data_IF_251220263779
#
_entry.id   IF_251220263779
#
_cell.length_a   1.000
_cell.length_b   1.000
_cell.length_c   1.000
_cell.angle_alpha   90.00
_cell.angle_beta   90.00
_cell.angle_gamma   90.00
#
_symmetry.space_group_name_H-M   'P 1'
#
loop_
_entity.id
_entity.type
_entity.pdbx_description
1 polymer ?
#
# COMPACT_ATOMS: atom_id res chain seq x y z
N UNK A 1 4.54 23.06 9.63
CA UNK A 1 3.25 23.59 8.69
C UNK A 1 1.96 22.12 8.90
N UNK A 2 0.95 22.87 9.19
CA UNK A 2 0.10 21.87 9.73
C UNK A 2 -0.61 21.16 8.49
N UNK A 3 -0.12 19.96 7.63
CA UNK A 3 -0.70 19.26 6.51
C UNK A 3 -2.70 19.34 6.61
N UNK A 4 -3.40 20.44 5.97
CA UNK A 4 -4.87 20.34 5.44
C UNK A 4 -5.11 18.94 5.09
N UNK A 5 -5.60 18.45 6.69
CA UNK A 5 -5.94 17.20 6.10
C UNK A 5 -7.39 17.44 5.32
N UNK A 6 -7.19 16.32 3.92
CA UNK A 6 -8.05 16.41 3.15
C UNK A 6 -9.50 15.11 3.75
N UNK A 7 -10.47 16.05 3.88
CA UNK A 7 -11.83 15.23 3.96
C UNK A 7 -12.79 14.68 2.93
N UNK A 8 -12.75 13.47 2.85
CA UNK A 8 -13.48 13.09 1.60
C UNK A 8 -15.54 12.33 2.68
N UNK A 9 -16.38 12.26 1.65
CA UNK A 9 -17.86 11.91 2.04
C UNK A 9 -17.92 10.15 2.12
N UNK A 10 -17.92 9.97 3.60
CA UNK A 10 -17.44 8.20 3.72
C UNK A 10 -18.80 7.49 2.41
N UNK A 11 -19.94 7.91 1.91
CA UNK A 11 -20.04 7.67 0.57
C UNK A 11 -19.83 7.35 -0.58
N UNK A 12 -18.39 8.16 -0.81
CA UNK A 12 -17.71 8.19 -1.96
C UNK A 12 -17.17 6.74 -2.08
N UNK A 13 -16.64 6.33 -1.09
CA UNK A 13 -16.08 5.12 -1.08
C UNK A 13 -16.98 3.64 -1.30
N UNK A 14 -16.01 2.23 -2.17
CA UNK A 14 -16.99 1.59 -2.37
C UNK A 14 -17.75 0.72 -1.34
N UNK A 15 -18.63 -0.05 -1.22
CA UNK A 15 -19.72 -0.60 0.18
C UNK A 15 -18.19 -1.29 0.69
N UNK A 16 -17.72 -2.07 0.24
CA UNK A 16 -16.60 -2.87 1.26
C UNK A 16 -15.65 -2.01 2.10
N UNK A 17 -15.17 -1.06 1.29
CA UNK A 17 -14.07 0.37 1.88
C UNK A 17 -14.99 1.16 3.02
N UNK A 18 -15.91 1.43 2.80
CA UNK A 18 -16.88 1.93 3.86
C UNK A 18 -17.41 1.25 4.99
N UNK A 19 -17.34 0.02 5.01
CA UNK A 19 -17.62 -1.69 5.67
C UNK A 19 -16.45 -1.12 6.48
N UNK A 20 -14.85 -1.52 6.08
CA UNK A 20 -13.92 -1.60 6.67
C UNK A 20 -13.75 -0.43 7.37
N UNK A 21 -13.87 1.03 7.02
CA UNK A 21 -14.12 2.17 7.79
C UNK A 21 -14.82 1.94 8.65
N UNK A 22 -15.66 1.48 8.97
CA UNK A 22 -16.97 1.53 9.86
C UNK A 22 -16.64 0.52 11.06
N UNK A 23 -15.88 -0.47 10.44
CA UNK A 23 -15.53 -1.71 11.69
C UNK A 23 -14.41 -1.02 12.85
N UNK A 24 -13.25 -0.50 11.82
CA UNK A 24 -11.93 0.36 12.41
C UNK A 24 -12.75 1.79 13.25
N UNK A 25 -13.92 2.53 13.44
CA UNK A 25 -14.17 3.18 13.80
C UNK A 25 -15.22 2.65 14.95
N UNK A 26 -16.21 1.22 14.86
CA UNK A 26 -16.58 0.44 15.53
C UNK A 26 -15.83 0.00 16.98
N UNK A 27 -14.63 -0.20 16.54
CA UNK A 27 -13.52 -0.77 17.09
C UNK A 27 -13.04 0.31 18.19
N UNK A 28 -13.27 1.53 18.02
CA UNK A 28 -12.54 2.76 19.07
C UNK A 28 -13.83 2.89 20.31
N UNK A 29 -15.07 3.08 19.93
CA UNK A 29 -16.02 2.60 20.71
C UNK A 29 -16.17 1.87 21.92
N UNK A 30 -15.64 1.40 22.99
CA UNK A 30 -16.47 0.70 24.33
C UNK A 30 -17.66 0.62 24.30
N UNK A 31 -18.48 1.67 24.10
CA UNK A 31 -19.74 2.18 24.71
C UNK A 31 -20.39 2.90 23.39
N UNK A 32 -20.09 2.05 21.76
CA UNK A 32 -20.92 3.05 20.92
C UNK A 32 -22.08 1.78 21.04
N UNK A 33 -23.31 1.70 21.06
CA UNK A 33 -24.53 1.93 21.10
C UNK A 33 -24.67 1.81 19.90
N UNK A 34 -24.73 1.26 18.72
CA UNK A 34 -24.85 0.88 17.01
C UNK A 34 -25.55 1.66 16.78
N UNK A 35 -25.71 3.60 16.78
CA UNK A 35 -26.30 4.21 15.81
C UNK A 35 -27.07 3.71 14.81
N UNK A 36 -27.72 3.27 14.68
CA UNK A 36 -28.66 2.69 13.81
C UNK A 36 -28.77 3.78 12.22
N UNK A 37 -27.05 3.26 11.65
CA UNK A 37 -26.74 2.54 9.83
C UNK A 37 -27.01 1.75 9.79
N UNK A 38 -28.31 2.16 8.51
CA UNK A 38 -28.71 0.95 7.87
C UNK A 38 -28.73 -0.48 8.20
N UNK A 39 -29.47 -0.87 8.76
CA UNK A 39 -29.94 -2.11 9.02
C UNK A 39 -29.45 -3.45 7.87
N UNK A 40 -29.30 -2.94 6.87
CA UNK A 40 -28.38 -4.04 5.45
C UNK A 40 -27.17 -4.19 5.16
N UNK A 41 -25.82 -3.33 6.27
CA UNK A 41 -24.78 -3.22 5.97
C UNK A 41 -23.76 -3.97 6.96
N UNK A 42 -24.49 -4.01 8.19
CA UNK A 42 -23.80 -4.76 9.04
C UNK A 42 -23.33 -6.16 9.29
N UNK A 43 -21.98 -5.86 8.55
CA UNK A 43 -21.73 -7.22 7.89
C UNK A 43 -21.53 -7.78 9.74
N UNK A 44 -21.85 -8.91 9.83
CA UNK A 44 -21.45 -9.94 10.92
C UNK A 44 -19.81 -10.22 10.75
N UNK A 45 -19.09 -9.41 10.85
CA UNK A 45 -17.31 -9.91 10.74
C UNK A 45 -17.30 -10.89 12.25
N UNK A 46 -16.49 -12.11 11.68
CA UNK A 46 -16.26 -13.16 12.21
C UNK A 46 -15.91 -12.30 13.86
N UNK A 47 -15.96 -12.49 15.01
CA UNK A 47 -15.25 -12.35 16.17
C UNK A 47 -14.19 -12.05 15.99
N UNK A 48 -12.92 -12.59 15.51
CA UNK A 48 -11.72 -12.57 15.05
C UNK A 48 -11.17 -11.38 14.21
N UNK A 49 -12.12 -11.29 13.08
CA UNK A 49 -11.81 -9.97 12.40
C UNK A 49 -11.71 -8.41 12.77
N UNK A 50 -13.19 -8.39 14.18
CA UNK A 50 -13.72 -7.52 15.32
C UNK A 50 -12.28 -7.24 15.41
N UNK A 51 -12.10 -7.96 16.54
CA UNK A 51 -10.64 -8.23 17.50
C UNK A 51 -9.45 -7.54 16.86
N UNK A 52 -9.42 -8.40 15.37
CA UNK A 52 -7.91 -7.53 14.84
C UNK A 52 -8.59 -6.34 14.55
N UNK A 53 -9.17 -5.90 13.71
CA UNK A 53 -9.51 -4.33 13.69
C UNK A 53 -9.45 -3.57 15.13
N UNK A 54 -9.60 -4.02 16.50
CA UNK A 54 -9.98 -3.33 17.54
C UNK A 54 -8.15 -2.79 18.05
N UNK A 55 -7.19 -4.17 17.93
CA UNK A 55 -5.56 -4.20 17.94
C UNK A 55 -4.89 -3.06 16.97
N UNK A 56 -5.69 -3.02 15.50
CA UNK A 56 -5.38 -1.88 14.61
C UNK A 56 -5.73 -0.45 15.01
N UNK A 57 -7.30 -0.37 15.32
CA UNK A 57 -7.29 1.02 16.16
C UNK A 57 -6.73 1.54 17.46
N UNK A 58 -6.18 0.64 17.89
CA UNK A 58 -5.52 0.99 19.43
C UNK A 58 -4.17 1.19 18.69
N UNK A 59 -3.33 0.62 17.66
CA UNK A 59 -2.02 0.44 17.12
C UNK A 59 -2.16 2.11 16.32
N UNK A 60 -3.32 2.66 15.28
CA UNK A 60 -3.20 3.56 14.56
C UNK A 60 -3.45 4.82 15.80
N UNK A 61 -3.61 4.47 16.93
CA UNK A 61 -3.88 5.70 17.80
C UNK A 61 -2.36 6.14 18.41
N UNK A 62 -1.69 4.51 18.53
CA UNK A 62 -0.78 5.02 19.36
C UNK A 62 0.66 5.82 18.14
N UNK A 63 0.19 5.59 16.71
CA UNK A 63 1.27 6.07 16.15
C UNK A 63 0.78 7.55 15.83
N UNK A 64 -0.24 8.00 16.32
CA UNK A 64 -0.52 9.72 16.42
C UNK A 64 -1.78 9.55 15.28
N UNK A 65 -2.28 8.24 14.65
CA UNK A 65 -3.35 8.49 13.59
C UNK A 65 -4.83 9.22 13.95
N UNK A 66 -5.23 10.11 13.44
CA UNK A 66 -6.39 10.30 14.15
C UNK A 66 -7.57 9.68 12.43
N UNK A 67 -8.54 8.91 14.07
CA UNK A 67 -9.89 8.10 12.82
C UNK A 67 -11.15 8.86 13.55
N UNK A 68 -12.14 8.82 13.08
CA UNK A 68 -13.06 9.89 13.33
C UNK A 68 -14.00 8.87 14.04
N UNK A 69 -14.81 9.02 15.03
CA UNK A 69 -16.14 8.53 15.43
C UNK A 69 -17.03 7.56 14.89
N UNK A 70 -17.63 6.94 14.86
CA UNK A 70 -18.39 5.58 13.87
C UNK A 70 -19.88 6.26 13.46
N UNK A 71 -19.78 7.57 13.92
CA UNK A 71 -21.17 8.39 13.75
C UNK A 71 -20.64 9.19 12.09
N UNK A 72 -19.26 9.78 12.00
CA UNK A 72 -18.48 10.51 10.89
C UNK A 72 -19.58 10.18 9.93
N UNK A 73 -19.93 10.88 9.05
CA UNK A 73 -20.44 11.13 7.72
C UNK A 73 -18.97 11.01 6.57
N UNK A 74 -18.05 11.90 6.89
CA UNK A 74 -16.84 12.11 6.91
C UNK A 74 -15.62 10.92 6.32
N UNK A 75 -14.79 10.97 5.91
CA UNK A 75 -13.11 9.79 5.74
C UNK A 75 -11.88 11.15 5.88
N UNK A 76 -11.20 11.05 6.57
CA UNK A 76 -9.59 11.64 6.18
C UNK A 76 -8.43 10.77 5.61
N UNK A 77 -7.81 11.41 5.62
CA UNK A 77 -6.41 11.40 4.76
C UNK A 77 -5.88 9.89 5.63
N UNK A 78 -5.82 9.86 7.24
CA UNK A 78 -5.00 8.78 7.73
C UNK A 78 -6.14 7.73 7.75
N UNK A 79 -7.06 7.37 7.55
CA UNK A 79 -8.19 6.27 7.65
C UNK A 79 -8.37 5.89 5.84
N UNK A 80 -7.80 6.51 4.66
CA UNK A 80 -7.92 6.47 3.38
C UNK A 80 -6.16 5.54 3.30
N UNK A 81 -5.35 6.08 4.10
CA UNK A 81 -3.76 5.69 4.11
C UNK A 81 -4.01 4.41 4.79
N UNK A 82 -4.72 3.78 5.76
CA UNK A 82 -5.44 2.38 6.25
C UNK A 82 -5.84 1.86 5.42
N UNK A 83 -6.77 2.03 4.71
CA UNK A 83 -7.77 1.49 3.66
C UNK A 83 -6.29 1.46 2.34
N UNK A 84 -5.79 2.02 2.13
CA UNK A 84 -4.41 1.43 1.02
C UNK A 84 -3.75 0.94 1.14
N UNK A 85 -2.89 0.60 2.39
CA UNK A 85 -2.04 -0.33 3.29
C UNK A 85 -2.88 -1.59 2.95
N UNK A 86 -4.40 -1.41 3.64
CA UNK A 86 -4.91 -2.87 3.99
C UNK A 86 -4.93 -3.41 2.39
N UNK A 87 -5.06 -2.47 0.99
CA UNK A 87 -5.88 -3.29 -0.09
C UNK A 87 -4.10 -3.46 -0.30
N UNK A 88 -3.26 -3.00 -0.25
CA UNK A 88 -1.90 -3.20 -0.89
C UNK A 88 -1.21 -4.75 0.00
N UNK A 89 -1.33 -4.48 1.51
CA UNK A 89 -1.15 -5.93 1.94
C UNK A 89 -1.64 -7.31 1.47
N UNK A 90 -3.16 -7.24 0.91
CA UNK A 90 -4.51 -7.93 0.22
C UNK A 90 -3.75 -8.82 -0.69
N UNK A 91 -2.31 -7.82 -1.46
CA UNK A 91 -1.82 -8.16 -2.50
C UNK A 91 -0.20 -8.69 -2.65
N UNK A 92 0.18 -9.56 -2.14
CA UNK A 92 1.54 -9.67 -1.78
C UNK A 92 2.77 -9.10 -3.01
N UNK A 93 3.43 -8.53 -3.08
CA UNK A 93 4.46 -8.44 -3.79
C UNK A 93 5.23 -9.55 -4.59
N UNK A 94 5.19 -9.56 -6.04
CA UNK A 94 5.95 -10.50 -6.88
C UNK A 94 6.93 -10.99 -6.83
N UNK A 95 8.24 -10.36 -6.47
CA UNK A 95 9.65 -10.33 -6.19
C UNK A 95 10.37 -10.14 -5.12
N UNK A 96 9.33 -9.47 -4.01
CA UNK A 96 10.09 -8.85 -2.75
C UNK A 96 9.01 -9.10 -1.67
N UNK A 97 9.51 -8.93 -0.33
CA UNK A 97 8.53 -9.11 0.76
C UNK A 97 8.40 -8.10 1.56
N UNK A 98 7.54 -7.45 2.03
CA UNK A 98 7.56 -5.89 3.37
C UNK A 98 7.82 -7.17 4.20
N UNK A 99 8.90 -5.94 5.08
CA UNK A 99 9.45 -6.38 6.66
C UNK A 99 8.39 -5.40 7.29
N UNK A 100 7.40 -6.02 7.91
CA UNK A 100 6.72 -4.97 9.08
C UNK A 100 7.60 -4.22 9.87
N UNK A 101 7.73 -3.19 9.75
CA UNK A 101 9.03 -2.45 10.31
C UNK A 101 8.41 -1.84 11.99
N UNK A 102 7.25 -1.94 12.48
CA UNK A 102 6.73 -1.59 13.49
C UNK A 102 5.21 -2.03 13.65
N UNK A 103 4.81 -2.18 15.01
CA UNK A 103 3.55 -2.91 15.40
C UNK A 103 2.28 -2.73 14.19
N UNK A 104 1.91 -1.45 13.96
CA UNK A 104 0.99 -0.60 12.78
C UNK A 104 1.01 -1.54 11.87
N UNK A 105 2.13 -1.81 11.47
CA UNK A 105 1.92 -2.46 10.35
C UNK A 105 1.78 -3.83 10.38
N UNK A 106 2.43 -4.68 11.53
CA UNK A 106 1.53 -6.02 11.98
C UNK A 106 0.47 -6.02 12.01
N UNK A 107 -0.28 -5.11 12.04
CA UNK A 107 -1.70 -5.20 12.32
C UNK A 107 -2.51 -5.22 11.37
N UNK A 108 -1.66 -4.51 10.41
CA UNK A 108 -2.49 -3.50 8.92
C UNK A 108 -2.21 -5.25 8.41
N UNK A 109 -1.10 -5.84 8.37
CA UNK A 109 -1.03 -7.18 7.72
C UNK A 109 -2.07 -8.23 8.66
N UNK A 110 -2.15 -8.53 9.81
CA UNK A 110 -2.31 -9.54 9.78
C UNK A 110 -4.54 -9.10 9.84
N UNK A 111 -4.84 -8.07 9.46
CA UNK A 111 -6.06 -7.32 9.37
C UNK A 111 -6.25 -7.88 7.18
N UNK A 112 -5.23 -7.46 6.61
CA UNK A 112 -5.42 -7.73 5.69
C UNK A 112 -5.53 -9.67 5.12
N UNK A 113 -4.82 -10.20 6.14
CA UNK A 113 -4.92 -11.92 5.07
C UNK A 113 -6.50 -12.28 6.28
N UNK A 114 -6.60 -12.09 7.58
CA UNK A 114 -8.04 -12.28 8.16
C UNK A 114 -9.63 -11.67 6.95
N UNK A 115 -9.19 -10.52 6.78
CA UNK A 115 -10.58 -10.19 5.48
C UNK A 115 -10.03 -10.88 4.42
N UNK A 116 -9.02 -11.43 3.70
CA UNK A 116 -8.95 -12.32 2.80
C UNK A 116 -9.31 -13.85 3.00
N UNK A 117 -9.21 -14.36 4.50
CA UNK A 117 -9.52 -15.49 5.12
C UNK A 117 -10.96 -15.35 5.11
N UNK A 118 -11.78 -14.43 4.97
CA UNK A 118 -13.21 -14.10 5.42
C UNK A 118 -13.82 -14.05 3.85
N UNK A 119 -13.05 -14.16 2.73
CA UNK A 119 -13.08 -13.55 1.47
C UNK A 119 -13.33 -12.49 1.23
N UNK A 120 -12.83 -10.92 1.91
CA UNK A 120 -13.13 -9.89 1.86
C UNK A 120 -11.67 -9.13 1.03
N UNK A 121 -12.17 -9.19 -0.19
CA UNK A 121 -10.99 -8.55 -1.54
C UNK A 121 -11.22 -7.01 -1.33
N UNK A 122 -10.64 -6.06 -0.90
CA UNK A 122 -10.87 -4.64 -0.82
C UNK A 122 -10.73 -4.23 -2.68
N UNK A 123 -10.85 -3.27 -2.53
CA UNK A 123 -10.74 -2.40 -4.21
C UNK A 123 -9.28 -1.99 -4.20
N UNK A 124 -8.66 -2.06 -5.40
CA UNK A 124 -7.28 -1.54 -5.86
C UNK A 124 -7.05 0.08 -5.03
N UNK A 125 -6.15 -0.08 -4.44
CA UNK A 125 -5.85 1.53 -4.01
C UNK A 125 -4.20 1.99 -4.68
N UNK A 126 -3.79 2.95 -5.31
CA UNK A 126 -2.47 3.73 -5.31
C UNK A 126 -2.14 3.38 -4.19
N UNK A 127 -0.11 3.55 -4.37
CA UNK A 127 0.82 3.75 -3.00
C UNK A 127 0.14 5.08 -2.23
N UNK A 128 0.33 5.37 -0.97
CA UNK A 128 0.31 6.20 -0.57
C UNK A 128 1.64 7.39 -0.93
N UNK A 129 1.19 8.37 -0.90
CA UNK A 129 2.21 9.41 -1.49
C UNK A 129 3.29 10.02 -0.80
N UNK A 130 4.88 9.67 -1.32
CA UNK A 130 5.72 9.83 -0.65
C UNK A 130 5.74 10.73 0.67
N UNK A 131 5.35 12.09 0.26
CA UNK A 131 5.40 13.62 1.52
C UNK A 131 4.26 13.27 2.27
N UNK A 132 3.35 11.91 2.00
CA UNK A 132 2.51 11.63 2.99
C UNK A 132 3.24 10.52 3.67
N UNK A 133 3.79 9.58 3.30
CA UNK A 133 4.51 8.38 3.94
C UNK A 133 5.74 9.29 4.94
N UNK A 134 6.26 10.65 4.22
CA UNK A 134 7.94 10.83 4.88
C UNK A 134 6.88 11.68 6.24
N UNK A 135 5.83 12.10 6.48
CA UNK A 135 5.31 12.82 7.38
C UNK A 135 4.90 12.00 8.46
N UNK A 136 4.36 10.58 8.46
CA UNK A 136 4.10 9.32 9.25
C UNK A 136 5.03 8.25 9.08
N UNK A 137 5.99 8.09 10.26
CA UNK A 137 6.73 7.03 9.43
C UNK A 137 6.66 5.65 9.95
N UNK A 138 5.62 5.57 10.82
CA UNK A 138 4.37 4.31 10.86
C UNK A 138 4.14 3.53 9.48
N UNK A 139 3.76 4.28 8.24
CA UNK A 139 3.42 3.89 6.94
C UNK A 139 4.93 4.06 6.01
N UNK A 140 5.98 3.77 6.73
CA UNK A 140 7.08 3.66 5.84
C UNK A 140 7.28 1.83 5.50
N UNK A 141 7.55 1.81 4.00
CA UNK A 141 7.61 0.61 3.30
C UNK A 141 9.28 0.12 3.90
N UNK A 142 9.18 -1.19 4.58
CA UNK A 142 11.15 -1.94 4.54
C UNK A 142 10.85 -2.61 3.97
N UNK A 143 11.66 -3.01 3.03
CA UNK A 143 11.61 -4.56 1.90
C UNK A 143 12.47 -4.90 2.37
N UNK A 144 12.42 -6.82 2.68
CA UNK A 144 13.24 -7.07 2.80
C UNK A 144 14.18 -7.47 1.67
N UNK A 145 15.68 -7.88 1.97
CA UNK A 145 16.28 -8.04 0.84
C UNK A 145 16.10 -9.45 0.58
N UNK A 146 16.36 -9.79 -0.43
CA UNK A 146 15.81 -11.33 -1.09
C UNK A 146 16.66 -12.00 -0.45
N UNK A 147 18.20 -11.58 -0.26
CA UNK A 147 19.41 -11.96 -0.26
C UNK A 147 19.35 -13.14 1.09
N UNK A 148 18.68 -12.09 1.86
CA UNK A 148 18.26 -12.08 3.59
C UNK A 148 17.39 -13.30 3.85
N UNK A 149 16.47 -13.30 3.02
CA UNK A 149 14.93 -14.36 3.07
C UNK A 149 15.69 -15.54 3.21
N UNK A 150 17.14 -15.78 2.41
CA UNK A 150 17.40 -17.39 1.57
C UNK A 150 16.13 -17.83 0.66
N UNK A 151 15.09 -16.63 0.18
CA UNK A 151 14.83 -17.42 -1.23
C UNK A 151 15.45 -17.51 -2.36
N UNK A 152 15.92 -18.56 -2.82
CA UNK A 152 17.13 -18.81 -3.47
C UNK A 152 16.02 -17.98 -4.64
N UNK A 153 17.15 -16.48 -5.35
CA UNK A 153 16.45 -16.04 -6.52
C UNK A 153 15.82 -17.23 -7.12
N UNK A 154 14.56 -16.68 -7.74
CA UNK A 154 13.51 -17.51 -8.46
C UNK A 154 14.57 -17.84 -9.56
N UNK A 155 14.73 -18.95 -9.97
CA UNK A 155 15.05 -19.33 -11.33
C UNK A 155 14.72 -18.64 -12.25
N UNK A 156 14.09 -17.25 -12.31
CA UNK A 156 14.31 -16.79 -13.68
C UNK A 156 15.42 -16.46 -14.24
N UNK A 157 16.25 -17.94 -14.70
CA UNK A 157 17.09 -17.91 -15.71
C UNK A 157 16.32 -17.16 -16.83
N UNK A 158 16.81 -16.24 -16.87
CA UNK A 158 16.08 -15.44 -18.20
C UNK A 158 16.48 -16.85 -19.10
N UNK A 159 15.06 -17.08 -19.79
CA UNK A 159 15.10 -17.36 -21.10
C UNK A 159 15.57 -16.43 -22.14
N UNK A 160 17.41 -16.84 -22.37
CA UNK A 160 18.40 -16.13 -22.53
C UNK A 160 17.56 -15.28 -23.75
N UNK A 161 17.48 -14.34 -24.05
CA UNK A 161 17.30 -13.86 -25.27
C UNK A 161 18.70 -13.22 -26.00
N UNK A 162 19.17 -14.47 -27.07
CA UNK A 162 20.22 -14.28 -27.27
C UNK A 162 21.02 -12.77 -27.86
N UNK A 163 21.73 -12.00 -26.57
CA UNK A 163 21.56 -10.81 -27.20
C UNK A 163 21.28 -10.15 -25.71
N UNK A 164 21.79 -10.25 -24.82
CA UNK A 164 22.54 -9.15 -23.65
C UNK A 164 23.17 -8.13 -24.13
N UNK A 165 23.44 -7.58 -24.72
CA UNK A 165 24.39 -6.17 -26.16
C UNK A 165 23.94 -5.45 -24.62
N UNK A 166 25.19 -4.78 -24.06
CA UNK A 166 25.28 -3.52 -23.01
C UNK A 166 24.41 -2.56 -23.72
N UNK A 167 23.00 -2.14 -23.47
CA UNK A 167 22.31 -1.40 -24.10
C UNK A 167 22.86 0.08 -23.57
N UNK A 168 23.56 1.16 -24.63
CA UNK A 168 23.96 2.09 -24.37
C UNK A 168 23.49 2.91 -23.43
N UNK A 169 24.47 2.99 -22.66
CA UNK A 169 23.78 4.14 -21.12
C UNK A 169 22.97 5.36 -22.26
N UNK A 170 21.87 5.60 -21.41
CA UNK A 170 20.78 6.25 -22.11
C UNK A 170 21.03 7.70 -22.41
N UNK A 171 20.82 8.47 -23.41
CA UNK A 171 21.36 9.69 -23.45
C UNK A 171 21.16 10.41 -22.47
N UNK A 172 22.30 11.52 -22.01
CA UNK A 172 21.52 12.54 -20.30
C UNK A 172 20.69 13.63 -21.16
N UNK A 173 19.79 13.68 -20.28
CA UNK A 173 18.01 14.20 -20.50
C UNK A 173 17.13 13.67 -21.11
N UNK A 174 17.37 12.32 -21.43
CA UNK A 174 16.25 11.21 -21.96
C UNK A 174 14.97 11.06 -20.88
N UNK A 175 13.89 10.46 -21.03
CA UNK A 175 13.16 10.21 -20.09
C UNK A 175 13.16 8.74 -19.76
N UNK A 176 13.76 7.68 -20.52
CA UNK A 176 14.76 6.75 -19.93
C UNK A 176 16.00 6.49 -19.03
N UNK A 177 17.10 8.27 -19.45
CA UNK A 177 18.32 8.19 -17.87
C UNK A 177 17.23 8.68 -16.87
N UNK A 178 16.20 9.43 -17.06
CA UNK A 178 15.66 9.95 -15.67
C UNK A 178 14.57 8.95 -14.86
N UNK A 179 14.05 8.07 -15.72
CA UNK A 179 13.72 6.93 -15.24
C UNK A 179 14.85 5.88 -13.81
N UNK A 180 15.35 5.89 -14.74
CA UNK A 180 16.82 5.19 -14.28
C UNK A 180 17.45 5.36 -12.86
N UNK A 181 17.88 6.89 -13.16
CA UNK A 181 18.14 7.36 -12.45
C UNK A 181 17.30 7.55 -10.89
N UNK A 182 16.16 8.12 -11.08
CA UNK A 182 14.93 7.83 -10.15
C UNK A 182 15.35 6.00 -9.01
N UNK A 183 15.24 5.22 -10.11
CA UNK A 183 15.66 4.30 -9.90
C UNK A 183 16.86 3.56 -9.17
N UNK A 184 17.83 4.43 -9.09
CA UNK A 184 19.21 4.07 -8.92
C UNK A 184 19.68 3.46 -7.22
N UNK A 185 18.62 3.97 -6.34
CA UNK A 185 18.91 3.27 -5.34
C UNK A 185 18.44 2.05 -5.22
N UNK A 186 18.80 1.19 -3.82
CA UNK A 186 18.43 -0.30 -3.92
C UNK A 186 16.87 -0.14 -3.69
N UNK A 187 16.44 0.88 -3.41
CA UNK A 187 14.52 0.85 -2.46
C UNK A 187 13.95 0.70 -3.83
N UNK A 188 12.83 0.01 -4.00
CA UNK A 188 11.42 0.22 -4.50
C UNK A 188 10.82 1.61 -4.82
N UNK A 189 11.08 1.98 -6.15
CA UNK A 189 10.32 3.69 -6.54
C UNK A 189 9.03 3.28 -6.56
N UNK A 190 7.82 4.31 -5.84
CA UNK A 190 7.04 4.12 -5.98
C UNK A 190 6.37 4.58 -7.54
N UNK A 191 5.34 4.10 -8.75
CA UNK A 191 4.51 5.03 -9.42
C UNK A 191 4.65 6.60 -9.43
N UNK A 192 4.21 6.60 -8.81
CA UNK A 192 3.86 8.30 -8.21
C UNK A 192 5.33 9.51 -8.45
N UNK A 193 5.90 8.50 -8.10
CA UNK A 193 7.09 10.06 -8.12
C UNK A 193 7.46 9.67 -9.51
N UNK A 194 7.33 8.32 -10.74
CA UNK A 194 7.32 8.75 -11.94
C UNK A 194 6.83 9.56 -12.58
N UNK A 195 5.35 9.74 -12.35
CA UNK A 195 4.72 10.37 -12.80
C UNK A 195 4.78 11.93 -12.55
N UNK A 196 5.42 12.34 -11.12
CA UNK A 196 5.51 13.34 -10.65
C UNK A 196 7.02 13.88 -11.77
N UNK A 197 7.57 13.29 -12.25
CA UNK A 197 8.66 13.43 -13.04
C UNK A 197 8.55 13.73 -14.64
N UNK A 198 7.49 13.58 -14.60
CA UNK A 198 6.51 13.51 -16.09
C UNK A 198 6.72 11.82 -16.46
N UNK A 199 6.68 10.71 -16.00
CA UNK A 199 6.95 9.48 -16.66
C UNK A 199 5.40 8.66 -16.32
N UNK A 200 5.17 8.77 -17.76
CA UNK A 200 3.73 7.53 -17.78
C UNK A 200 4.15 6.52 -17.68
N UNK A 201 2.82 6.02 -17.29
CA UNK A 201 2.51 4.20 -16.74
C UNK A 201 2.74 3.69 -18.10
N UNK A 202 3.01 3.67 -19.23
CA UNK A 202 2.85 3.23 -20.78
C UNK A 202 4.36 2.90 -20.65
N UNK A 203 5.11 4.27 -20.27
CA UNK A 203 6.35 4.48 -20.32
C UNK A 203 7.01 3.74 -19.44
N UNK A 204 6.42 2.95 -18.36
CA UNK A 204 7.15 2.11 -17.32
C UNK A 204 7.06 1.01 -18.00
N UNK A 205 5.92 0.54 -18.49
CA UNK A 205 5.53 -0.82 -18.69
C UNK A 205 6.68 -1.23 -20.13
N UNK A 206 6.97 -0.20 -20.91
CA UNK A 206 8.05 -0.64 -21.91
C UNK A 206 9.19 -0.76 -21.10
N UNK A 207 9.66 0.05 -20.29
CA UNK A 207 10.86 -0.24 -19.57
C UNK A 207 10.90 -1.39 -19.13
N UNK A 208 10.07 -1.94 -18.31
CA UNK A 208 9.89 -3.32 -17.61
C UNK A 208 9.88 -4.59 -18.67
N UNK A 209 9.45 -4.13 -19.92
CA UNK A 209 9.65 -5.23 -21.06
C UNK A 209 10.57 -5.67 -21.78
N UNK A 210 11.53 -4.17 -21.50
CA UNK A 210 12.64 -4.02 -22.25
C UNK A 210 14.09 -4.40 -20.87
N UNK A 211 13.29 -4.79 -19.85
CA UNK A 211 13.96 -5.39 -19.08
C UNK A 211 15.06 -4.60 -18.13
N UNK A 212 14.70 -3.19 -18.11
CA UNK A 212 15.69 -1.82 -17.74
C UNK A 212 15.13 -1.64 -16.23
N UNK A 213 13.88 -1.71 -16.06
CA UNK A 213 12.93 -1.82 -14.97
C UNK A 213 12.74 -3.32 -14.65
N UNK A 214 12.33 -2.74 -12.90
CA UNK A 214 11.54 -4.70 -12.80
C UNK A 214 10.17 -4.24 -12.26
N UNK A 215 9.00 -4.64 -12.26
CA UNK A 215 7.88 -4.24 -11.17
C UNK A 215 8.19 -5.05 -9.67
N UNK A 216 8.49 -4.87 -9.13
CA UNK A 216 8.96 -5.42 -7.66
C UNK A 216 7.29 -5.89 -6.99
N UNK A 217 6.07 -4.92 -6.92
CA UNK A 217 4.78 -4.48 -6.30
C UNK A 217 4.39 -3.60 -7.34
N UNK A 218 2.97 -3.93 -6.59
CA UNK A 218 1.81 -2.68 -7.41
C UNK A 218 2.21 -1.51 -7.03
N UNK A 219 2.62 -1.11 -8.71
CA UNK A 219 2.92 0.46 -8.41
C UNK A 219 4.16 0.77 -7.68
N UNK A 220 4.97 -0.20 -7.74
CA UNK A 220 6.57 -0.13 -7.27
C UNK A 220 7.23 -0.72 -8.29
N UNK A 221 8.81 -0.21 -8.49
CA UNK A 221 9.58 -0.28 -9.79
C UNK A 221 11.09 -0.16 -9.11
N UNK A 222 11.74 -0.98 -9.15
CA UNK A 222 13.28 -1.00 -9.32
C UNK A 222 14.23 -0.81 -10.48
N UNK A 223 15.19 -0.57 -10.26
CA UNK A 223 16.27 -0.75 -11.73
C UNK A 223 16.57 -2.45 -11.62
N UNK A 224 16.56 -2.85 -12.66
CA UNK A 224 17.05 -4.18 -12.80
C UNK A 224 18.73 -4.31 -13.07
N UNK A 225 19.60 -5.02 -12.34
CA UNK A 225 20.65 -5.19 -12.15
C UNK A 225 20.90 -6.21 -12.89
#
# INVERSE_FOLDING_TARGET
MPFRSQTRALSSLSLKERQVVLALRSALGREANLCAFEPGAQLAFSETVRATFARLATEALDHGLVLFGPGSPFVIEDELAILSRLAQFQRPAVSMRWKCANPLQASLKECAFVLIAAGWRLPVRPPLKPAYVMGRDCFRIVWEDPREIGLAQPNNDPVAKPGSQEQPEAAPGTLKARAVELARGDEPVAAAMFRQHGISAQFLQRLCLAGILEKVGRGYYRRRY
#
